data_IF_916745860626
#
_entry.id   IF_916745860626
#
_cell.length_a   1.000
_cell.length_b   1.000
_cell.length_c   1.000
_cell.angle_alpha   90.00
_cell.angle_beta   90.00
_cell.angle_gamma   90.00
#
_symmetry.space_group_name_H-M   'P 1'
#
loop_
_entity.id
_entity.type
_entity.pdbx_description
1 polymer ?
#
# COMPACT_ATOMS: atom_id res chain seq x y z
N UNK A 1 3.01 7.41 -14.27
CA UNK A 1 2.00 6.39 -13.42
C UNK A 1 0.69 7.46 -13.42
N UNK A 2 -0.42 6.61 -13.20
CA UNK A 2 -1.66 6.76 -12.34
C UNK A 2 -1.83 8.21 -11.54
N UNK A 3 -1.18 7.38 -10.53
CA UNK A 3 -0.72 8.30 -9.27
C UNK A 3 0.67 8.79 -8.71
N UNK A 4 1.49 7.86 -8.92
CA UNK A 4 2.90 8.09 -8.34
C UNK A 4 3.68 8.80 -9.27
N UNK A 5 4.36 10.02 -8.84
CA UNK A 5 5.97 10.49 -9.49
C UNK A 5 7.03 10.17 -8.90
N UNK A 6 7.91 9.79 -9.49
CA UNK A 6 8.92 8.95 -8.91
C UNK A 6 10.18 9.33 -9.50
N UNK A 7 11.20 9.47 -9.40
CA UNK A 7 12.38 10.10 -10.17
C UNK A 7 13.52 8.47 -10.65
N UNK A 8 12.94 7.11 -9.85
CA UNK A 8 13.10 5.70 -9.97
C UNK A 8 11.78 4.87 -9.84
N UNK A 9 11.75 3.77 -10.63
CA UNK A 9 10.49 3.16 -10.66
C UNK A 9 10.60 2.11 -9.34
N UNK A 10 11.63 1.95 -9.15
CA UNK A 10 11.86 0.80 -7.90
C UNK A 10 11.81 1.85 -6.77
N UNK A 11 11.57 2.70 -6.79
CA UNK A 11 11.23 2.87 -5.35
C UNK A 11 9.61 2.91 -4.53
N UNK A 12 9.79 1.50 -4.84
CA UNK A 12 8.24 1.00 -4.13
C UNK A 12 8.06 1.18 -2.69
N UNK A 13 8.92 1.06 -2.27
CA UNK A 13 8.82 1.58 -0.22
C UNK A 13 10.31 2.25 0.30
N UNK A 14 10.27 2.96 1.38
CA UNK A 14 11.10 3.68 1.71
C UNK A 14 12.75 3.26 1.48
N UNK A 15 12.65 1.83 1.89
CA UNK A 15 14.26 1.66 1.71
C UNK A 15 15.11 1.74 0.31
N UNK A 16 14.60 1.19 -0.15
CA UNK A 16 14.58 1.59 -1.99
C UNK A 16 15.31 3.12 -2.35
N UNK A 17 14.78 3.98 -1.47
CA UNK A 17 14.61 5.72 -1.54
C UNK A 17 16.37 5.47 -1.00
N UNK A 18 16.11 4.75 0.58
CA UNK A 18 17.46 4.96 1.37
C UNK A 18 18.55 4.72 0.93
N UNK A 19 18.59 3.45 0.29
CA UNK A 19 19.85 2.70 -0.47
C UNK A 19 20.52 3.49 -1.49
N UNK A 20 19.41 4.70 -2.05
CA UNK A 20 20.28 5.57 -3.19
C UNK A 20 20.14 6.77 -2.29
N UNK A 21 20.44 7.22 -1.04
CA UNK A 21 21.02 7.94 -0.29
C UNK A 21 19.88 9.14 -0.38
N UNK A 22 19.14 9.27 -0.65
CA UNK A 22 18.18 10.02 -0.66
C UNK A 22 17.11 10.08 0.87
N UNK A 23 16.53 11.05 1.04
CA UNK A 23 15.94 11.49 2.53
C UNK A 23 14.62 10.88 2.33
N UNK A 24 13.56 9.80 2.31
CA UNK A 24 12.63 9.27 2.37
C UNK A 24 11.33 10.50 2.67
N UNK A 25 11.65 11.06 3.52
CA UNK A 25 10.26 12.06 4.09
C UNK A 25 10.86 13.30 2.89
N UNK A 26 11.66 13.76 1.98
CA UNK A 26 11.45 14.68 1.21
C UNK A 26 10.93 13.55 -0.60
N UNK A 27 10.77 12.41 -0.71
CA UNK A 27 11.01 12.25 -1.36
C UNK A 27 10.53 10.31 -1.31
N UNK A 28 9.01 10.68 -1.12
CA UNK A 28 8.34 9.61 -0.62
C UNK A 28 8.16 8.75 -1.38
N UNK A 29 7.98 7.68 -1.33
CA UNK A 29 7.66 5.91 -1.80
C UNK A 29 6.61 5.95 -2.71
N UNK A 30 6.54 5.25 -3.81
CA UNK A 30 5.54 4.57 -4.63
C UNK A 30 4.17 4.42 -3.44
N UNK A 31 4.64 3.58 -2.47
CA UNK A 31 3.84 3.19 -1.16
C UNK A 31 2.98 4.33 -0.67
N UNK A 32 3.88 5.11 -0.11
CA UNK A 32 3.64 6.34 0.24
C UNK A 32 2.72 7.02 -0.82
N UNK A 33 2.53 7.28 -1.70
CA UNK A 33 2.10 8.20 -2.38
C UNK A 33 1.09 7.45 -2.79
N UNK A 34 0.59 6.48 -2.75
CA UNK A 34 -0.64 5.23 -3.20
C UNK A 34 -1.57 5.87 -1.79
N UNK A 35 -0.84 5.87 -0.49
CA UNK A 35 -2.12 6.14 0.63
C UNK A 35 -1.90 7.33 1.15
N UNK A 36 -1.12 8.53 0.80
CA UNK A 36 -1.12 9.56 1.01
C UNK A 36 -0.54 10.80 0.18
N UNK A 37 -0.81 10.35 -1.01
CA UNK A 37 -0.34 11.72 -1.92
C UNK A 37 -2.00 11.92 -2.48
N UNK A 38 -2.36 13.16 -3.29
CA UNK A 38 -3.28 14.13 -3.77
C UNK A 38 -4.02 13.49 -4.55
N UNK A 39 -3.18 12.05 -5.56
CA UNK A 39 -4.03 10.96 -5.80
C UNK A 39 -4.55 9.59 -5.51
N UNK A 40 -3.35 9.29 -4.93
CA UNK A 40 -3.54 7.75 -4.33
C UNK A 40 -4.53 8.17 -3.06
N UNK A 41 -4.28 8.73 -2.56
CA UNK A 41 -5.52 8.82 -1.34
C UNK A 41 -6.42 9.05 -2.01
N UNK A 42 -7.11 9.59 -3.29
CA UNK A 42 -8.49 9.41 -3.77
C UNK A 42 -9.51 8.56 -4.16
N UNK A 43 -7.98 7.71 -4.45
CA UNK A 43 -8.54 6.41 -5.69
C UNK A 43 -9.57 5.54 -4.66
N UNK A 44 -11.15 5.55 -5.78
CA UNK A 44 -12.03 4.16 -5.04
C UNK A 44 -11.99 2.80 -5.20
N UNK A 45 -10.98 2.77 -5.94
CA UNK A 45 -10.45 0.60 -5.86
C UNK A 45 -8.69 0.58 -6.52
N UNK A 46 -8.44 -0.18 -5.51
CA UNK A 46 -7.15 -0.65 -5.86
C UNK A 46 -6.52 -2.04 -5.60
N UNK A 47 -6.69 -2.62 -6.74
CA UNK A 47 -6.87 -3.98 -6.64
C UNK A 47 -4.74 -4.77 -7.03
N UNK A 48 -3.90 -5.29 -6.72
CA UNK A 48 -2.66 -5.08 -7.23
C UNK A 48 -2.31 -6.07 -6.07
N UNK A 49 -0.94 -6.65 -6.47
CA UNK A 49 -0.20 -7.98 -5.21
C UNK A 49 1.00 -6.31 -3.98
N UNK A 50 2.18 -7.04 -4.58
CA UNK A 50 3.13 -6.17 -3.29
C UNK A 50 2.39 -5.43 -2.08
N UNK A 51 1.79 -6.65 -1.32
CA UNK A 51 1.57 -6.16 0.06
C UNK A 51 3.05 -5.73 0.95
N UNK A 52 4.03 -6.43 0.87
CA UNK A 52 5.25 -6.61 1.36
C UNK A 52 5.72 -4.73 1.59
N UNK A 53 5.70 -4.18 0.19
CA UNK A 53 5.85 -2.92 0.10
C UNK A 53 5.40 -2.05 0.67
N UNK A 54 4.45 -2.09 1.37
CA UNK A 54 3.56 -1.38 2.48
C UNK A 54 3.10 -1.90 3.92
N UNK A 55 4.15 -3.21 4.10
CA UNK A 55 4.20 -3.63 5.44
C UNK A 55 5.61 -3.55 6.23
N UNK A 56 5.66 -3.06 7.34
CA UNK A 56 6.76 -2.78 8.04
C UNK A 56 7.65 -4.12 8.19
N UNK A 57 8.79 -4.39 7.71
CA UNK A 57 9.81 -5.70 8.25
C UNK A 57 9.30 -6.81 9.57
N UNK A 58 9.00 -5.52 10.60
CA UNK A 58 8.60 -6.37 11.50
C UNK A 58 7.00 -7.04 12.11
N UNK A 59 6.00 -6.58 10.21
CA UNK A 59 5.49 -7.59 10.40
C UNK A 59 5.00 -8.42 9.42
N UNK A 60 4.22 -9.70 9.89
CA UNK A 60 4.36 -10.68 8.85
C UNK A 60 2.93 -10.33 8.16
N UNK A 61 2.68 -10.94 6.95
CA UNK A 61 1.30 -10.65 6.01
C UNK A 61 0.81 -11.81 6.51
N UNK A 62 -0.30 -12.11 5.41
CA UNK A 62 -1.33 -13.19 5.47
C UNK A 62 -0.47 -14.26 4.79
N UNK A 63 -0.01 -14.22 4.24
CA UNK A 63 0.62 -15.50 3.62
C UNK A 63 2.26 -15.72 4.39
N UNK A 64 2.32 -15.00 5.66
CA UNK A 64 3.67 -15.52 6.47
C UNK A 64 4.92 -15.19 5.82
N UNK A 65 4.76 -14.11 4.82
CA UNK A 65 5.94 -13.57 4.03
C UNK A 65 6.31 -11.56 5.35
N UNK A 66 7.62 -11.62 5.23
CA UNK A 66 7.84 -10.52 6.20
C UNK A 66 7.56 -8.99 5.34
N UNK A 67 7.12 -8.20 5.71
CA UNK A 67 7.01 -6.27 5.33
C UNK A 67 8.94 -5.98 4.61
N UNK A 68 8.44 -5.51 3.59
CA UNK A 68 10.10 -4.28 3.39
C UNK A 68 10.13 -3.09 4.05
N UNK A 69 8.86 -2.49 4.77
CA UNK A 69 9.09 -0.85 4.76
C UNK A 69 10.39 -1.17 6.29
N UNK A 70 11.10 0.12 6.10
CA UNK A 70 12.47 0.24 6.76
C UNK A 70 11.98 1.27 7.87
N UNK A 71 11.01 1.73 7.74
CA UNK A 71 10.73 3.17 8.45
C UNK A 71 9.82 2.72 9.80
N UNK A 72 9.29 1.49 9.95
CA UNK A 72 8.46 1.38 10.82
C UNK A 72 7.05 1.42 10.34
N UNK A 73 6.48 1.84 9.60
CA UNK A 73 5.26 1.84 8.82
C UNK A 73 4.56 0.77 8.18
N UNK A 74 2.86 0.85 9.24
CA UNK A 74 2.11 0.02 8.14
C UNK A 74 1.17 0.77 7.59
N UNK A 75 1.40 1.07 6.33
CA UNK A 75 0.14 1.98 5.17
C UNK A 75 -0.71 1.18 5.32
N UNK A 76 -1.00 -0.24 5.13
CA UNK A 76 -2.52 -0.66 5.04
C UNK A 76 -3.27 -0.54 6.25
N UNK A 77 -2.62 0.00 7.16
CA UNK A 77 -3.21 0.29 8.45
C UNK A 77 -3.68 1.99 8.22
N UNK A 78 -2.65 2.49 8.17
CA UNK A 78 -2.77 4.09 8.21
C UNK A 78 -3.98 4.26 6.51
N UNK A 79 -4.14 3.10 5.47
CA UNK A 79 -4.80 3.75 4.80
C UNK A 79 -6.54 3.58 5.03
N UNK A 80 -6.46 2.19 6.29
CA UNK A 80 -7.68 1.46 6.84
C UNK A 80 -8.31 2.94 7.87
N UNK A 81 -7.52 3.64 8.56
CA UNK A 81 -7.60 4.68 9.08
C UNK A 81 -7.99 5.98 8.44
N UNK A 82 -7.84 5.71 7.16
CA UNK A 82 -7.87 7.68 6.55
C UNK A 82 -9.31 7.08 6.23
N UNK A 83 -9.62 6.14 5.25
CA UNK A 83 -11.01 5.81 4.74
C UNK A 83 -11.79 4.72 6.07
N UNK A 84 -11.66 4.93 7.50
CA UNK A 84 -12.19 4.34 7.97
C UNK A 84 -13.81 3.49 7.93
N UNK A 85 -14.76 3.57 7.86
CA UNK A 85 -16.09 2.84 7.90
C UNK A 85 -16.24 2.90 6.27
N UNK A 86 -15.92 3.61 5.85
CA UNK A 86 -16.06 3.67 4.31
C UNK A 86 -14.77 3.14 2.92
N UNK A 87 -13.87 2.31 3.73
CA UNK A 87 -12.77 2.06 3.07
C UNK A 87 -12.93 0.24 3.34
N UNK A 88 -12.71 -0.58 2.65
CA UNK A 88 -12.30 -2.23 3.14
C UNK A 88 -10.88 -2.42 2.23
N UNK A 89 -10.55 -2.63 3.33
CA UNK A 89 -8.95 -3.84 2.81
C UNK A 89 -9.64 -5.38 2.69
N UNK A 90 -8.53 -6.10 1.54
CA UNK A 90 -9.45 -7.42 1.13
C UNK A 90 -7.89 -7.92 0.78
N UNK A 91 -7.54 -8.76 0.87
CA UNK A 91 -5.96 -9.95 0.62
C UNK A 91 -6.62 -11.27 -0.26
N UNK A 92 -7.56 -11.65 0.00
CA UNK A 92 -7.99 -12.59 -1.00
C UNK A 92 -9.33 -12.68 -1.86
N UNK A 93 -9.60 -14.07 -2.71
CA UNK A 93 -10.33 -13.67 -3.92
C UNK A 93 -11.89 -14.01 -3.23
N UNK A 94 -11.92 -14.61 -1.88
CA UNK A 94 -13.06 -14.89 -1.41
C UNK A 94 -13.61 -13.91 -0.24
N UNK A 95 -12.67 -12.94 0.33
CA UNK A 95 -13.40 -11.54 0.99
C UNK A 95 -13.70 -10.64 -0.51
N UNK A 96 -12.95 -10.51 -1.41
CA UNK A 96 -13.17 -9.59 -2.60
C UNK A 96 -14.91 -10.07 -3.11
N UNK A 97 -14.42 -11.16 -3.04
CA UNK A 97 -16.41 -11.41 -3.47
C UNK A 97 -17.08 -11.44 -2.87
N UNK A 98 -17.21 -11.18 -1.31
CA UNK A 98 -17.91 -11.35 -0.31
C UNK A 98 -18.34 -9.63 -0.31
N UNK A 99 -17.59 -8.74 -0.42
CA UNK A 99 -17.36 -7.34 -0.52
C UNK A 99 -18.20 -6.60 -1.27
N UNK A 100 -19.45 -6.13 -0.02
CA UNK A 100 -20.83 -5.26 -0.23
C UNK A 100 -20.44 -4.08 -0.43
N UNK A 101 -20.76 -3.78 -2.44
CA UNK A 101 -19.96 -2.60 -2.71
C UNK A 101 -21.54 -1.52 -2.60
N UNK A 102 -21.91 -1.48 -1.67
CA UNK A 102 -23.10 -0.82 -1.45
C UNK A 102 -22.86 -0.14 0.05
N UNK A 103 -21.68 -0.65 0.90
CA UNK A 103 -21.77 -0.26 2.11
C UNK A 103 -20.15 0.57 2.39
N UNK A 104 -19.63 0.68 0.83
CA UNK A 104 -18.07 1.22 0.83
C UNK A 104 -17.93 2.44 -0.07
N UNK A 105 -16.93 2.92 -0.09
CA UNK A 105 -16.15 4.05 -0.98
C UNK A 105 -15.26 4.01 -1.28
N UNK A 106 -14.53 2.96 -0.81
CA UNK A 106 -13.09 2.67 -0.93
C UNK A 106 -12.73 1.09 -0.53
N UNK A 107 -11.96 0.78 -1.73
CA UNK A 107 -11.44 -0.94 -1.64
C UNK A 107 -10.04 -0.84 -1.98
N UNK A 108 -9.44 -1.46 -1.10
CA UNK A 108 -7.73 -1.99 -1.16
C UNK A 108 -7.89 -3.50 -1.19
N UNK A 109 -7.60 -4.06 -2.28
CA UNK A 109 -7.02 -5.30 -2.51
C UNK A 109 -6.06 -5.44 -2.97
N UNK A 110 -5.28 -6.22 -1.85
CA UNK A 110 -3.69 -6.92 -2.44
C UNK A 110 -3.04 -8.39 -1.90
N UNK A 111 -3.51 -8.85 -3.25
CA UNK A 111 -3.61 -10.16 -3.03
C UNK A 111 -2.17 -11.23 -2.96
N UNK A 112 -1.37 -10.42 -3.31
CA UNK A 112 0.00 -11.14 -3.28
C UNK A 112 1.14 -10.76 -2.32
N UNK A 113 1.76 -11.25 -1.81
CA UNK A 113 3.33 -9.92 -0.92
C UNK A 113 3.98 -9.46 -1.65
N UNK A 114 4.20 -9.92 -3.15
CA UNK A 114 5.42 -9.36 -4.31
C UNK A 114 4.28 -9.09 -5.67
N UNK A 115 5.23 -9.14 -6.53
CA UNK A 115 4.91 -8.96 -7.96
C UNK A 115 5.03 -10.45 -8.34
N UNK A 116 3.95 -10.63 -9.08
CA UNK A 116 3.65 -12.51 -10.02
C UNK A 116 4.72 -12.37 -10.63
#
# INVERSE_FOLDING_TARGET
GAYASVTERDWEHDGKVRERGCDPTKYPDIGQQLVHGEVGKNINVVLAGGRRFLLPTTAIDEEGKAGSRTDGRNLIDEWKLLHGSDGKYVWNKRELLATDTGKIKHLLGLFESDHC
#
